data_IF_036138517312
#
_entry.id   IF_036138517312
#
_cell.length_a   1.000
_cell.length_b   1.000
_cell.length_c   1.000
_cell.angle_alpha   90.00
_cell.angle_beta   90.00
_cell.angle_gamma   90.00
#
_symmetry.space_group_name_H-M   'P 1'
#
loop_
_entity.id
_entity.type
_entity.pdbx_description
1 polymer ?
#
# COMPACT_ATOMS: atom_id res chain seq x y z
N UNK A 1 -20.92 19.15 12.30
CA UNK A 1 -20.95 18.23 11.95
C UNK A 1 -20.46 17.24 13.32
N UNK A 2 -21.28 16.58 13.47
CA UNK A 2 -21.07 15.55 14.74
C UNK A 2 -20.08 14.54 14.52
N UNK A 3 -19.66 14.62 15.68
CA UNK A 3 -18.00 13.58 15.83
C UNK A 3 -18.38 12.26 15.14
N UNK A 4 -19.69 11.44 15.60
CA UNK A 4 -20.12 10.22 15.29
C UNK A 4 -20.17 9.90 13.97
N UNK A 5 -20.30 11.38 12.93
CA UNK A 5 -19.93 10.88 11.44
C UNK A 5 -18.93 10.36 10.72
N UNK A 6 -17.25 10.80 11.90
CA UNK A 6 -16.30 10.82 11.46
C UNK A 6 -15.88 9.24 11.75
N UNK A 7 -16.96 8.49 12.55
CA UNK A 7 -16.06 7.05 13.01
C UNK A 7 -17.11 5.91 12.24
N UNK A 8 -16.45 5.03 11.78
CA UNK A 8 -16.53 3.97 10.87
C UNK A 8 -15.60 2.39 11.50
N UNK A 9 -16.97 1.77 11.38
CA UNK A 9 -16.86 0.64 11.98
C UNK A 9 -16.28 -0.93 11.12
N UNK A 10 -15.12 -1.26 11.14
CA UNK A 10 -14.54 -2.50 10.63
C UNK A 10 -14.73 -3.67 10.97
N UNK A 11 -15.14 -4.34 10.62
CA UNK A 11 -15.20 -6.25 11.14
C UNK A 11 -13.82 -6.86 11.12
N UNK A 12 -12.57 -6.93 12.15
CA UNK A 12 -11.55 -7.89 11.24
C UNK A 12 -11.26 -9.41 12.32
N UNK A 13 -11.10 -9.79 11.36
CA UNK A 13 -10.67 -11.48 12.51
C UNK A 13 -11.88 -11.81 13.54
N UNK A 14 -13.18 -11.25 13.55
CA UNK A 14 -14.31 -11.76 14.73
C UNK A 14 -14.01 -10.51 15.77
N UNK A 15 -13.74 -9.11 15.54
CA UNK A 15 -13.85 -7.94 16.35
C UNK A 15 -13.90 -7.09 15.64
N UNK A 16 -14.68 -5.86 15.91
CA UNK A 16 -15.09 -4.55 15.86
C UNK A 16 -14.08 -3.67 16.18
N UNK A 17 -13.73 -2.94 15.27
CA UNK A 17 -12.54 -1.97 15.55
C UNK A 17 -13.57 -0.55 14.67
N UNK A 18 -13.55 0.89 15.43
CA UNK A 18 -13.93 1.96 15.41
C UNK A 18 -12.65 2.54 14.72
N UNK A 19 -12.79 2.77 13.64
CA UNK A 19 -11.53 4.17 12.42
C UNK A 19 -12.13 5.37 12.52
N UNK A 20 -11.65 6.39 12.79
CA UNK A 20 -11.50 7.69 13.13
C UNK A 20 -10.94 8.71 11.97
N UNK A 21 -11.85 9.25 10.94
CA UNK A 21 -11.61 10.14 9.86
C UNK A 21 -11.31 11.15 10.32
N UNK A 22 -10.32 12.26 8.94
CA UNK A 22 -10.75 13.11 9.43
C UNK A 22 -11.38 13.45 7.66
N UNK A 23 -11.88 14.64 7.60
CA UNK A 23 -12.55 14.86 6.17
C UNK A 23 -13.38 16.24 6.46
N UNK A 24 -13.11 16.70 5.56
CA UNK A 24 -13.98 18.66 5.42
C UNK A 24 -15.12 18.41 4.77
N UNK A 25 -15.61 17.65 3.82
CA UNK A 25 -16.92 17.67 3.45
C UNK A 25 -17.29 16.23 3.14
N UNK A 26 -18.91 15.80 2.22
CA UNK A 26 -19.05 14.37 2.21
C UNK A 26 -18.33 13.75 1.14
N UNK A 27 -17.75 14.16 0.14
CA UNK A 27 -17.33 13.23 -0.70
C UNK A 27 -16.22 12.66 -0.50
N UNK A 28 -15.00 13.69 0.63
CA UNK A 28 -13.77 13.31 1.15
C UNK A 28 -14.53 11.64 2.11
N UNK A 29 -15.59 11.88 2.94
CA UNK A 29 -16.28 11.08 4.06
C UNK A 29 -16.53 10.03 3.26
N UNK A 30 -17.01 9.49 1.62
CA UNK A 30 -17.37 8.62 1.14
C UNK A 30 -16.35 7.85 0.83
N UNK A 31 -14.87 8.55 -0.12
CA UNK A 31 -13.70 7.97 -0.63
C UNK A 31 -13.17 7.16 1.19
N UNK A 32 -12.55 8.11 1.93
CA UNK A 32 -12.30 7.65 3.21
C UNK A 32 -12.94 6.33 3.69
N UNK A 33 -14.50 6.29 3.86
CA UNK A 33 -15.46 5.18 3.89
C UNK A 33 -14.67 3.96 2.95
N UNK A 34 -14.81 4.36 1.79
CA UNK A 34 -14.60 2.89 0.88
C UNK A 34 -13.21 2.65 0.60
N UNK A 35 -11.53 3.29 1.45
CA UNK A 35 -10.61 3.19 1.41
C UNK A 35 -10.71 2.04 2.96
N UNK A 36 -11.66 2.60 3.64
CA UNK A 36 -10.94 2.13 4.96
C UNK A 36 -11.38 0.45 4.90
N UNK A 37 -12.67 0.18 4.23
CA UNK A 37 -13.69 -0.64 4.52
C UNK A 37 -12.54 -1.82 3.40
N UNK A 38 -11.61 -1.32 2.43
CA UNK A 38 -11.08 -2.22 1.61
C UNK A 38 -9.57 -2.22 2.25
N UNK A 39 -9.42 -1.71 3.13
CA UNK A 39 -8.02 -2.21 3.61
C UNK A 39 -8.04 -3.00 4.66
N UNK A 40 -9.20 -2.87 5.27
CA UNK A 40 -10.26 -3.91 6.48
C UNK A 40 -10.35 -5.38 5.87
N UNK A 41 -10.90 -5.50 4.79
CA UNK A 41 -11.21 -6.71 3.87
C UNK A 41 -10.01 -7.11 3.15
N UNK A 42 -9.08 -6.47 3.19
CA UNK A 42 -7.30 -6.84 3.17
C UNK A 42 -6.85 -8.00 4.19
N UNK A 43 -6.46 -6.90 5.63
CA UNK A 43 -6.73 -7.57 6.53
C UNK A 43 -6.75 -8.85 6.97
N UNK A 44 -8.30 -8.98 6.72
CA UNK A 44 -9.43 -9.49 7.39
C UNK A 44 -9.24 -10.91 6.87
N UNK A 45 -8.72 -11.22 5.27
CA UNK A 45 -8.24 -11.96 4.68
C UNK A 45 -7.15 -12.39 4.86
N UNK A 46 -6.38 -11.90 4.98
CA UNK A 46 -4.54 -12.28 5.27
C UNK A 46 -4.72 -13.01 6.55
N UNK A 47 -5.22 -12.54 7.77
CA UNK A 47 -5.57 -12.86 8.67
C UNK A 47 -6.08 -14.04 8.90
N UNK A 48 -7.19 -14.52 7.85
CA UNK A 48 -7.87 -15.75 8.06
C UNK A 48 -6.84 -16.96 7.06
N UNK A 49 -6.33 -16.43 5.88
CA UNK A 49 -4.98 -17.58 5.13
C UNK A 49 -3.79 -17.82 6.61
N UNK A 50 -3.27 -16.45 6.88
CA UNK A 50 -2.04 -17.57 8.30
C UNK A 50 -2.83 -18.30 9.35
N UNK A 51 -3.77 -18.00 9.95
CA UNK A 51 -4.67 -18.75 10.17
C UNK A 51 -4.94 -20.56 10.04
N UNK A 52 -5.48 -20.67 8.81
CA UNK A 52 -5.89 -21.69 8.27
C UNK A 52 -4.10 -22.27 8.07
N UNK A 53 -3.37 -21.77 7.96
CA UNK A 53 -1.62 -22.49 7.63
C UNK A 53 -0.98 -22.14 9.09
N UNK A 54 -1.52 -22.18 10.32
CA UNK A 54 -0.59 -22.28 11.31
C UNK A 54 -1.90 -22.69 12.62
N UNK A 55 -2.02 -23.96 12.83
CA UNK A 55 -2.18 -24.59 14.09
C UNK A 55 -1.91 -24.12 15.24
N UNK A 56 -2.69 -23.85 16.51
CA UNK A 56 -2.42 -23.31 17.63
C UNK A 56 -1.83 -21.82 17.68
N UNK A 57 -2.03 -20.98 17.52
CA UNK A 57 -1.39 -19.22 17.18
C UNK A 57 -3.02 -19.02 17.76
N UNK A 58 -2.60 -17.92 19.01
CA UNK A 58 -3.30 -16.43 19.47
C UNK A 58 -3.43 -15.74 18.10
N UNK A 59 -4.87 -15.34 18.62
CA UNK A 59 -5.20 -14.21 17.58
C UNK A 59 -4.50 -12.54 17.18
N UNK A 60 -3.75 -12.88 18.59
CA UNK A 60 -2.93 -11.06 18.65
C UNK A 60 -1.44 -12.46 18.07
N UNK A 61 -1.38 -13.14 17.77
CA UNK A 61 0.27 -13.88 17.32
C UNK A 61 -0.16 -13.60 15.43
N UNK A 62 -1.59 -14.23 14.91
CA UNK A 62 -1.62 -14.00 13.96
C UNK A 62 -1.86 -12.45 13.55
N UNK A 63 -2.62 -11.71 14.41
CA UNK A 63 -2.64 -10.30 14.19
C UNK A 63 -0.92 -9.90 13.56
N UNK A 64 0.48 -10.25 14.65
CA UNK A 64 1.70 -9.53 14.63
C UNK A 64 1.93 -10.62 12.74
N UNK A 65 1.61 -11.64 12.83
CA UNK A 65 2.40 -11.83 11.61
C UNK A 65 1.57 -11.30 10.38
N UNK A 66 0.30 -11.02 9.85
CA UNK A 66 -0.02 -10.58 9.26
C UNK A 66 0.50 -9.35 8.68
N UNK A 67 0.82 -7.94 9.79
CA UNK A 67 1.27 -6.96 10.12
C UNK A 67 2.29 -6.83 9.45
N UNK A 68 3.71 -8.19 9.73
CA UNK A 68 4.73 -8.09 9.14
C UNK A 68 4.82 -8.84 7.63
N UNK A 69 3.92 -9.91 7.05
CA UNK A 69 3.60 -9.50 5.87
C UNK A 69 3.25 -8.25 5.37
N UNK A 70 2.37 -7.78 5.56
CA UNK A 70 1.81 -6.96 4.67
C UNK A 70 2.94 -5.84 4.88
N UNK A 71 4.00 -5.19 5.70
CA UNK A 71 5.20 -4.65 5.57
C UNK A 71 5.80 -4.89 4.98
N UNK A 72 6.30 -6.21 4.35
CA UNK A 72 7.40 -6.92 3.83
C UNK A 72 7.30 -6.99 2.64
N UNK A 73 5.67 -6.64 1.80
CA UNK A 73 4.99 -6.83 0.98
C UNK A 73 5.40 -5.06 0.89
N UNK A 74 4.84 -4.19 1.49
CA UNK A 74 5.49 -3.00 0.81
C UNK A 74 6.50 -2.51 1.17
N UNK A 75 7.44 -3.29 1.58
CA UNK A 75 9.01 -2.76 1.71
C UNK A 75 9.31 -3.53 0.30
N UNK A 76 9.16 -4.47 -0.12
CA UNK A 76 9.54 -4.85 -1.30
C UNK A 76 9.13 -3.87 -2.54
N UNK A 77 7.88 -3.50 -3.02
CA UNK A 77 6.99 -2.60 -3.45
C UNK A 77 8.04 -1.41 -3.63
N UNK A 78 8.47 -1.26 -2.73
CA UNK A 78 9.33 0.21 -2.44
C UNK A 78 10.53 0.09 -3.09
N UNK A 79 11.11 -0.96 -2.90
CA UNK A 79 12.69 -1.08 -3.24
C UNK A 79 12.22 -1.65 -5.14
N UNK A 80 11.20 -2.07 -5.26
CA UNK A 80 11.14 -2.67 -6.98
C UNK A 80 10.79 -1.62 -7.55
N UNK A 81 10.05 -0.03 -6.87
CA UNK A 81 9.92 1.04 -7.85
C UNK A 81 10.99 2.05 -7.90
N UNK A 82 11.99 1.59 -6.57
CA UNK A 82 12.72 2.24 -6.37
C UNK A 82 14.36 2.10 -7.71
N UNK A 83 14.26 0.80 -8.08
CA UNK A 83 15.32 0.18 -9.22
C UNK A 83 14.49 0.21 -10.25
N UNK A 84 13.39 0.27 -10.89
CA UNK A 84 12.59 0.54 -11.89
C UNK A 84 12.86 1.84 -12.22
N UNK A 85 13.01 2.94 -11.41
CA UNK A 85 13.33 4.39 -11.52
C UNK A 85 14.72 4.48 -12.08
N UNK A 86 15.58 3.48 -10.97
CA UNK A 86 16.92 3.65 -11.22
C UNK A 86 17.26 3.24 -12.92
N UNK A 87 16.61 2.26 -13.54
CA UNK A 87 16.64 1.47 -14.75
C UNK A 87 16.05 2.70 -15.86
N UNK A 88 14.95 3.43 -15.57
CA UNK A 88 14.73 4.02 -16.67
C UNK A 88 15.43 5.59 -16.16
N UNK A 89 16.32 5.86 -15.29
CA UNK A 89 16.96 7.35 -15.69
C UNK A 89 18.18 7.10 -16.33
N UNK A 90 18.82 5.58 -16.05
CA UNK A 90 20.06 4.94 -16.55
C UNK A 90 19.80 4.87 -18.42
N UNK A 91 18.73 4.55 -18.77
CA UNK A 91 18.17 4.78 -20.26
C UNK A 91 18.09 5.83 -20.58
N UNK A 92 17.24 6.81 -20.01
CA UNK A 92 17.32 8.12 -20.55
C UNK A 92 18.65 8.83 -20.68
N UNK A 93 19.68 8.87 -19.37
CA UNK A 93 21.17 8.96 -19.64
C UNK A 93 21.51 8.35 -21.14
N UNK A 94 21.39 7.11 -21.31
CA UNK A 94 22.65 6.50 -22.18
C UNK A 94 21.64 7.13 -23.75
N UNK A 95 20.26 7.30 -23.52
CA UNK A 95 19.69 7.73 -24.88
C UNK A 95 20.16 9.13 -25.56
N UNK A 96 20.67 10.41 -24.25
CA UNK A 96 21.14 11.41 -24.36
C UNK A 96 22.32 11.34 -25.02
N UNK A 97 23.10 10.69 -24.18
CA UNK A 97 24.72 10.21 -24.85
C UNK A 97 24.67 10.26 -26.12
N UNK A 98 24.31 9.05 -26.62
CA UNK A 98 23.66 9.01 -28.10
C UNK A 98 23.22 9.75 -28.89
N UNK A 99 22.43 10.85 -28.71
CA UNK A 99 21.85 11.61 -29.44
C UNK A 99 22.69 13.14 -29.38
N UNK A 100 24.05 13.51 -28.40
CA UNK A 100 24.70 14.06 -28.16
C UNK A 100 26.00 13.60 -29.43
N UNK A 101 26.27 12.22 -29.42
CA UNK A 101 27.15 11.53 -29.98
C UNK A 101 27.06 11.96 -31.80
N UNK A 102 25.44 12.23 -31.60
CA UNK A 102 24.91 12.02 -33.64
C UNK A 102 25.17 13.47 -33.68
N UNK A 103 24.58 14.68 -33.14
CA UNK A 103 24.65 15.38 -33.05
C UNK A 103 26.33 16.03 -33.57
N UNK A 104 27.19 16.05 -32.51
CA UNK A 104 28.90 16.55 -32.76
C UNK A 104 29.10 15.89 -34.19
N UNK A 105 28.57 14.52 -34.74
CA UNK A 105 29.75 13.73 -35.72
C UNK A 105 29.14 14.17 -37.11
N UNK A 106 27.57 15.15 -37.11
CA UNK A 106 27.07 16.03 -38.09
C UNK A 106 27.33 16.96 -38.38
N UNK A 107 28.10 17.78 -37.45
CA UNK A 107 28.13 19.08 -37.89
C UNK A 107 29.62 19.11 -38.10
N UNK A 108 30.55 17.77 -37.97
CA UNK A 108 31.79 18.52 -38.77
C UNK A 108 32.14 17.59 -39.92
#
# INVERSE_FOLDING_TARGET
MSDDNRVIKVHIFGEDYPIRGDFDNDEDAEQFKQHVLEVARYVDQKMHEIAERSANRTPKNIAVLTVLNVADELLKLKQEREGQLSDFRQLADNLADRIDEKLLSASG
#
